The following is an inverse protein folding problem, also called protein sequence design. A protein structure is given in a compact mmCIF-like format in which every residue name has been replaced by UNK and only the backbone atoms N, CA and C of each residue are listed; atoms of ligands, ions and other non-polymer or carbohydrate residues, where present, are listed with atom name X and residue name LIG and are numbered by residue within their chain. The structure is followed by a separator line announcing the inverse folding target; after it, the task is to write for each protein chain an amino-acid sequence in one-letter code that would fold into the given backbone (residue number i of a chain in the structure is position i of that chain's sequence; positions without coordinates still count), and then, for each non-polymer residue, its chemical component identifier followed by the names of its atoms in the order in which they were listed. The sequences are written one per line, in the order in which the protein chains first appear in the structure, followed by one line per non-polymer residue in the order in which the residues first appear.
data_IF_778578492664
#
_entry.id   IF_778578492664
#
_cell.length_a   1.000
_cell.length_b   1.000
_cell.length_c   1.000
_cell.angle_alpha   90.00
_cell.angle_beta   90.00
_cell.angle_gamma   90.00
#
_symmetry.space_group_name_H-M   'P 1'
#
loop_
_entity.id
_entity.type
_entity.pdbx_description
1 polymer ?
#
# COMPACT_ATOMS: atom_id res chain seq x y z
N UNK A 1 -20.58 -20.92 -0.56
CA UNK A 1 -20.13 -19.74 -0.33
C UNK A 1 -18.38 -20.00 -1.34
N UNK A 2 -18.20 -19.66 -1.99
CA UNK A 2 -16.87 -19.97 -2.85
C UNK A 2 -16.02 -18.96 -2.19
N UNK A 3 -14.84 -20.05 -2.07
CA UNK A 3 -13.29 -18.85 -1.38
C UNK A 3 -13.01 -17.85 -2.78
N UNK A 4 -13.44 -16.79 -2.85
CA UNK A 4 -12.32 -16.00 -4.01
C UNK A 4 -11.25 -15.43 -3.36
N UNK A 5 -10.16 -15.88 -4.19
CA UNK A 5 -8.88 -15.74 -3.80
C UNK A 5 -8.73 -14.39 -4.23
N UNK A 6 -8.71 -13.55 -3.74
CA UNK A 6 -7.74 -12.06 -3.99
C UNK A 6 -6.67 -11.69 -2.83
N UNK A 7 -5.56 -12.30 -3.14
CA UNK A 7 -4.06 -12.35 -2.42
C UNK A 7 -3.78 -10.99 -1.94
N UNK A 8 -3.71 -10.37 -0.72
CA UNK A 8 -3.05 -9.38 -0.61
C UNK A 8 -1.84 -8.76 -1.54
N UNK A 9 -1.99 -7.25 -1.74
CA UNK A 9 -0.53 -7.36 -2.73
C UNK A 9 -0.51 -5.67 -2.60
N UNK A 10 0.77 -5.42 -2.97
CA UNK A 10 1.95 -4.25 -2.70
C UNK A 10 1.60 -3.87 -4.06
N UNK A 11 1.59 -1.94 -4.15
CA UNK A 11 1.67 -0.60 -4.78
C UNK A 11 2.77 -0.34 -4.14
N UNK A 12 4.19 0.05 -5.09
CA UNK A 12 5.11 1.50 -4.95
C UNK A 12 4.85 2.09 -5.82
N UNK A 13 4.75 3.53 -5.34
CA UNK A 13 4.44 4.92 -5.90
C UNK A 13 5.38 6.09 -5.37
N UNK A 14 6.79 6.55 -6.39
CA UNK A 14 7.54 7.42 -6.33
C UNK A 14 6.64 8.79 -5.95
N UNK A 15 7.30 9.45 -5.47
CA UNK A 15 6.93 10.82 -4.54
C UNK A 15 6.35 11.70 -5.81
N UNK A 16 6.87 11.68 -6.64
CA UNK A 16 6.44 12.73 -8.02
C UNK A 16 5.05 12.20 -8.31
N UNK A 17 4.86 11.33 -8.83
CA UNK A 17 3.31 10.26 -9.08
C UNK A 17 2.64 11.05 -7.84
N UNK A 18 2.44 10.28 -6.82
CA UNK A 18 2.10 11.06 -5.45
C UNK A 18 1.49 12.13 -5.17
N UNK A 19 2.65 13.76 -5.53
CA UNK A 19 2.98 14.42 -5.69
C UNK A 19 1.66 14.83 -6.68
N UNK A 20 1.49 14.71 -7.88
CA UNK A 20 0.75 15.23 -8.95
C UNK A 20 -0.63 14.81 -8.25
N UNK A 21 -0.84 13.79 -7.49
CA UNK A 21 -2.41 13.34 -7.22
C UNK A 21 -2.67 14.25 -5.87
N UNK A 22 -1.73 14.42 -4.86
CA UNK A 22 -1.99 15.19 -4.25
C UNK A 22 -2.15 16.55 -4.39
N UNK A 23 -1.86 16.70 -5.42
CA UNK A 23 -2.06 18.42 -6.41
C UNK A 23 -3.59 18.33 -6.61
N UNK A 24 -3.61 17.47 -7.34
CA UNK A 24 -5.04 17.51 -8.15
C UNK A 24 -6.16 17.35 -7.14
N UNK A 25 -6.34 16.86 -5.90
CA UNK A 25 -7.00 16.44 -4.97
C UNK A 25 -7.25 17.88 -3.99
N UNK A 26 -6.63 18.92 -4.57
CA UNK A 26 -6.32 19.89 -3.29
C UNK A 26 -5.87 19.38 -2.41
N UNK A 27 -4.97 18.37 -1.50
CA UNK A 27 -4.28 18.01 -0.89
C UNK A 27 -3.04 18.94 -0.38
N UNK A 28 -2.87 19.60 0.34
CA UNK A 28 -2.00 20.81 0.25
C UNK A 28 -0.52 20.41 1.18
N UNK A 29 0.38 21.06 0.93
CA UNK A 29 1.75 20.09 1.49
C UNK A 29 1.39 19.99 2.87
N UNK A 30 0.90 20.11 3.65
CA UNK A 30 0.28 19.93 5.09
C UNK A 30 -0.48 19.15 5.33
N UNK A 31 -1.03 18.89 4.12
CA UNK A 31 -2.40 17.80 4.56
C UNK A 31 -2.12 15.93 4.85
N UNK A 32 -3.11 15.76 5.91
CA UNK A 32 -3.17 14.83 6.53
C UNK A 32 -3.84 13.71 5.61
N UNK A 33 -3.71 12.34 5.55
CA UNK A 33 -4.07 11.59 4.97
C UNK A 33 -4.68 11.89 3.81
N UNK A 34 -3.49 12.06 3.01
CA UNK A 34 -4.07 11.91 1.18
C UNK A 34 -4.58 11.05 0.52
N UNK A 35 -4.37 9.94 1.04
CA UNK A 35 -5.10 8.73 0.38
C UNK A 35 -6.80 8.82 0.80
N UNK A 36 -7.07 8.78 1.74
CA UNK A 36 -8.19 9.30 2.25
C UNK A 36 -9.12 9.96 1.65
N UNK A 37 -8.32 11.65 1.57
CA UNK A 37 -8.69 12.67 0.70
C UNK A 37 -9.64 11.95 -1.01
N UNK A 38 -8.47 11.65 -1.48
CA UNK A 38 -8.40 10.72 -2.09
C UNK A 38 -9.71 9.89 -3.12
N UNK A 39 -9.70 9.23 -2.03
CA UNK A 39 -10.94 8.39 -1.86
C UNK A 39 -12.23 8.99 -1.56
N UNK A 40 -12.26 9.92 -0.65
CA UNK A 40 -13.66 10.74 -0.59
C UNK A 40 -14.24 11.56 -0.94
N UNK A 41 -13.27 12.34 -2.31
CA UNK A 41 -13.46 13.20 -3.45
C UNK A 41 -13.93 11.72 -4.60
N UNK A 42 -13.91 10.65 -4.47
CA UNK A 42 -14.54 9.52 -5.24
C UNK A 42 -15.47 9.45 -4.93
N UNK A 43 -16.60 9.78 -3.89
CA UNK A 43 -17.08 9.27 -3.13
C UNK A 43 -17.50 8.16 -2.32
N UNK A 44 -16.33 7.71 -1.86
CA UNK A 44 -16.09 6.37 -1.53
C UNK A 44 -16.08 6.46 -0.10
N UNK A 45 -16.99 5.74 0.60
CA UNK A 45 -17.22 5.60 2.22
C UNK A 45 -15.37 4.48 2.78
N UNK A 46 -15.00 5.52 3.90
CA UNK A 46 -13.79 4.35 4.85
C UNK A 46 -13.94 4.87 5.76
N UNK A 47 -13.65 3.93 7.06
CA UNK A 47 -13.20 3.97 8.27
C UNK A 47 -12.06 4.27 8.11
N UNK A 48 -11.46 4.93 8.84
CA UNK A 48 -10.09 5.16 9.10
C UNK A 48 -9.74 4.48 10.43
N UNK A 49 -8.51 4.09 9.87
CA UNK A 49 -7.83 2.91 10.75
C UNK A 49 -6.25 3.31 11.03
N UNK A 50 -6.40 3.73 12.73
CA UNK A 50 -4.88 3.81 13.31
C UNK A 50 -4.32 2.19 12.76
N UNK A 51 -2.63 2.82 13.41
CA UNK A 51 -2.09 1.45 13.29
C UNK A 51 -2.60 0.59 14.21
N UNK A 52 -3.29 0.38 15.47
CA UNK A 52 -3.46 -0.53 16.72
C UNK A 52 -4.91 -1.43 15.48
N UNK A 53 -5.67 -0.47 15.15
CA UNK A 53 -6.94 -0.64 14.63
C UNK A 53 -6.91 -2.03 13.52
N UNK A 54 -5.77 -0.90 12.83
CA UNK A 54 -5.70 -1.94 11.38
C UNK A 54 -5.48 -3.53 11.67
N UNK A 55 -4.12 -3.38 12.73
CA UNK A 55 -3.61 -4.98 13.18
C UNK A 55 -4.81 -5.49 13.10
N UNK A 56 -5.81 -5.18 14.29
CA UNK A 56 -6.91 -6.22 14.98
C UNK A 56 -7.97 -6.27 13.85
N UNK A 57 -7.69 -5.66 12.53
CA UNK A 57 -8.87 -6.10 11.74
C UNK A 57 -8.08 -6.93 10.57
N UNK A 58 -6.44 -6.75 10.56
CA UNK A 58 -5.82 -7.94 9.88
C UNK A 58 -5.95 -9.37 10.77
N UNK A 59 -5.93 -9.20 12.07
CA UNK A 59 -5.97 -10.24 13.02
C UNK A 59 -7.47 -11.44 12.81
N UNK A 60 -8.16 -10.30 13.11
CA UNK A 60 -9.73 -10.70 12.70
C UNK A 60 -10.05 -11.59 11.62
N UNK A 61 -9.80 -10.82 10.15
CA UNK A 61 -9.71 -11.60 9.04
C UNK A 61 -8.41 -12.78 8.94
N UNK A 62 -7.89 -12.48 9.86
CA UNK A 62 -7.06 -13.83 8.74
C UNK A 62 -7.55 -14.90 9.29
N UNK A 63 -8.26 -15.34 10.69
CA UNK A 63 -9.03 -16.12 10.60
C UNK A 63 -10.67 -16.30 9.57
N UNK A 64 -10.72 -15.95 9.16
CA UNK A 64 -11.73 -15.83 8.10
C UNK A 64 -11.34 -16.56 6.60
N UNK A 65 -9.62 -16.49 6.47
CA UNK A 65 -9.25 -16.41 5.29
C UNK A 65 -8.52 -17.54 4.95
N UNK A 66 -8.22 -18.05 3.87
CA UNK A 66 -8.20 -19.25 3.04
C UNK A 66 -6.43 -19.32 4.40
N UNK A 67 -5.83 -20.49 4.17
CA UNK A 67 -4.66 -20.69 4.95
C UNK A 67 -3.80 -19.30 4.41
N UNK A 68 -3.20 -19.66 3.37
CA UNK A 68 -2.26 -18.29 2.48
C UNK A 68 -2.78 -17.06 2.94
N UNK A 69 -3.97 -17.08 2.48
CA UNK A 69 -4.24 -15.65 2.93
C UNK A 69 -3.85 -15.19 4.02
N UNK A 70 -4.42 -16.39 5.12
CA UNK A 70 -4.27 -16.09 6.83
C UNK A 70 -3.12 -15.97 6.92
N UNK A 71 -1.84 -16.56 6.61
CA UNK A 71 -0.29 -16.15 7.07
C UNK A 71 0.04 -14.77 6.70
N UNK A 72 -0.42 -14.42 5.63
CA UNK A 72 -0.04 -13.40 4.12
C UNK A 72 -0.67 -12.12 5.73
N UNK A 73 -2.18 -12.15 6.21
CA UNK A 73 -2.69 -11.16 6.74
C UNK A 73 -2.14 -11.56 8.42
N UNK A 74 -1.38 -12.48 8.97
CA UNK A 74 -0.61 -12.18 10.34
C UNK A 74 0.67 -11.82 10.16
N UNK A 75 1.48 -11.91 9.17
CA UNK A 75 3.00 -11.21 8.51
C UNK A 75 2.57 -10.06 8.59
N UNK A 76 1.37 -9.42 7.70
CA UNK A 76 1.39 -7.69 7.95
C UNK A 76 1.29 -7.12 9.10
N UNK A 77 0.26 -8.12 10.11
CA UNK A 77 -0.09 -7.12 11.25
C UNK A 77 0.92 -7.45 11.95
N UNK A 78 1.83 -8.60 12.45
CA UNK A 78 2.97 -8.47 12.70
C UNK A 78 4.37 -7.73 12.21
N UNK A 79 4.37 -7.23 10.86
CA UNK A 79 5.33 -6.21 10.60
C UNK A 79 4.57 -5.06 11.00
N UNK A 80 3.55 -4.77 10.84
CA UNK A 80 2.96 -3.03 11.52
C UNK A 80 3.41 -3.41 12.67
N UNK A 81 3.99 -3.89 13.49
CA UNK A 81 3.93 -3.67 15.24
C UNK A 81 5.15 -4.36 15.74
N UNK A 82 6.54 -5.04 14.73
CA UNK A 82 7.78 -4.83 15.40
C UNK A 82 8.67 -3.98 15.69
N UNK A 83 9.06 -3.16 16.46
CA UNK A 83 9.15 -2.22 16.78
C UNK A 83 10.34 -2.26 16.13
N UNK A 84 10.24 -1.38 15.31
CA UNK A 84 11.40 -1.27 14.04
C UNK A 84 13.01 -1.92 14.13
N UNK A 85 12.87 -2.91 15.00
CA UNK A 85 14.06 -3.13 14.22
C UNK A 85 14.10 -4.40 13.35
N UNK A 86 13.57 -4.92 12.49
CA UNK A 86 13.66 -5.65 11.09
C UNK A 86 13.47 -4.61 10.43
N UNK A 87 13.18 -3.32 10.20
CA UNK A 87 13.09 -1.95 8.93
C UNK A 87 14.27 -1.09 9.40
N UNK A 88 14.67 -1.29 10.99
CA UNK A 88 15.62 0.01 11.41
C UNK A 88 16.83 -0.45 11.38
N UNK A 89 17.19 -1.56 11.28
CA UNK A 89 18.81 -2.23 11.56
C UNK A 89 19.46 -2.33 10.77
N UNK A 90 19.35 -1.72 9.48
CA UNK A 90 20.32 -1.09 8.11
C UNK A 90 19.57 0.33 7.50
N UNK A 91 19.61 1.53 7.74
CA UNK A 91 19.60 2.72 6.67
C UNK A 91 18.28 2.70 5.62
N UNK A 92 17.22 2.33 6.20
CA UNK A 92 15.82 3.06 5.34
C UNK A 92 14.24 2.65 6.34
N UNK A 93 13.76 4.30 6.59
CA UNK A 93 12.53 4.77 7.50
C UNK A 93 11.50 4.27 6.52
N UNK A 94 10.87 2.85 7.06
CA UNK A 94 9.17 2.79 6.74
C UNK A 94 8.36 3.15 7.66
N UNK A 95 7.73 3.96 7.49
CA UNK A 95 6.46 4.98 8.66
C UNK A 95 5.48 4.70 8.40
N UNK A 96 4.12 4.36 8.93
CA UNK A 96 2.99 4.72 8.74
C UNK A 96 2.42 5.44 8.85
N UNK A 97 1.15 6.26 7.31
CA UNK A 97 0.73 7.01 7.10
C UNK A 97 -0.48 7.42 7.17
N UNK A 98 -1.31 6.42 6.82
CA UNK A 98 -2.76 5.87 7.33
C UNK A 98 -3.36 4.75 6.98
N UNK A 99 -4.34 4.32 7.49
CA UNK A 99 -4.97 2.97 7.58
C UNK A 99 -6.41 3.32 7.60
N UNK A 100 -7.09 2.86 6.16
CA UNK A 100 -8.34 3.06 5.96
C UNK A 100 -9.16 1.24 5.57
N UNK A 101 -10.44 0.98 6.05
CA UNK A 101 -11.05 0.23 5.48
C UNK A 101 -12.35 0.87 4.60
N UNK A 102 -12.43 0.62 3.31
CA UNK A 102 -12.91 1.01 2.48
C UNK A 102 -14.85 0.20 2.65
N UNK A 103 -15.60 0.25 3.36
CA UNK A 103 -16.79 -0.74 3.26
C UNK A 103 -16.50 -2.06 4.50
N UNK A 104 -16.78 -2.86 4.18
CA UNK A 104 -16.32 -4.18 4.60
C UNK A 104 -15.40 -4.79 3.89
N UNK A 105 -14.94 -4.48 2.58
CA UNK A 105 -14.20 -5.00 1.50
C UNK A 105 -13.12 -4.94 1.52
N UNK A 106 -12.81 -3.95 1.53
CA UNK A 106 -11.26 -3.94 1.57
C UNK A 106 -10.43 -2.66 2.29
N UNK A 107 -8.98 -3.00 2.66
CA UNK A 107 -8.25 -2.76 3.77
C UNK A 107 -7.12 -1.90 3.16
N UNK A 108 -7.10 -0.51 2.95
CA UNK A 108 -5.38 -0.08 2.38
C UNK A 108 -4.47 0.38 3.71
N UNK A 109 -3.54 0.37 3.58
CA UNK A 109 -2.21 0.74 4.12
C UNK A 109 -1.19 1.68 3.82
N UNK A 110 -1.51 2.46 4.02
CA UNK A 110 -0.27 3.63 3.52
C UNK A 110 0.65 3.83 3.75
N UNK A 111 2.05 3.24 4.19
CA UNK A 111 3.09 3.45 4.51
C UNK A 111 4.14 4.58 3.59
N UNK A 112 4.66 5.13 3.71
CA UNK A 112 5.73 6.33 3.35
C UNK A 112 7.61 5.38 3.84
N UNK A 113 8.51 4.90 2.72
CA UNK A 113 9.60 4.66 3.02
C UNK A 113 10.68 5.54 2.75
N UNK A 114 11.56 6.36 3.43
CA UNK A 114 12.50 7.25 3.27
C UNK A 114 13.43 6.38 3.07
N UNK A 115 14.70 6.63 1.70
CA UNK A 115 16.16 5.97 1.29
C UNK A 115 16.84 7.02 1.09
N UNK A 116 17.74 7.55 2.18
CA UNK A 116 18.43 8.48 2.15
C UNK A 116 19.60 8.31 1.43
N UNK A 117 20.26 8.98 0.85
CA UNK A 117 21.48 8.69 -0.16
C UNK A 117 22.44 9.57 -0.02
N UNK A 118 23.89 9.37 -0.09
CA UNK A 118 24.71 9.92 0.21
C UNK A 118 25.03 11.55 -0.78
N UNK A 119 25.21 12.46 -0.06
CA UNK A 119 25.37 13.02 -1.00
C UNK A 119 24.44 13.76 -1.73
N UNK A 120 23.02 13.11 -1.86
CA UNK A 120 21.31 13.46 -2.67
C UNK A 120 20.75 13.69 -2.21
N UNK A 121 19.81 13.91 -2.18
CA UNK A 121 18.46 14.14 -1.51
C UNK A 121 17.80 12.89 -1.73
N UNK A 122 17.11 12.23 -0.44
CA UNK A 122 16.24 11.29 0.26
C UNK A 122 15.94 11.05 -0.63
N UNK A 123 15.24 9.74 -0.91
CA UNK A 123 14.61 9.66 -1.83
C UNK A 123 12.88 8.88 -1.34
N UNK A 124 11.80 9.54 -1.42
CA UNK A 124 10.64 9.12 -0.97
C UNK A 124 10.17 8.02 -1.74
N UNK A 125 9.00 7.28 -1.05
CA UNK A 125 8.78 6.17 -2.21
C UNK A 125 7.22 6.24 -0.96
N UNK A 126 5.97 6.21 -1.30
CA UNK A 126 4.62 5.83 -0.93
C UNK A 126 4.36 4.33 -1.66
N UNK A 127 4.14 3.25 -0.13
CA UNK A 127 3.36 1.84 -0.22
C UNK A 127 1.85 1.64 -0.07
N UNK A 128 1.03 1.26 -0.87
CA UNK A 128 0.26 0.73 -0.73
C UNK A 128 -0.03 -0.82 -0.10
N UNK A 129 0.09 -0.77 0.91
CA UNK A 129 -0.59 -2.22 0.85
C UNK A 129 -1.54 -2.39 0.85
N UNK A 130 -2.54 -3.43 0.39
CA UNK A 130 -4.01 -3.62 -0.03
C UNK A 130 -3.95 -4.84 0.34
N UNK A 131 -5.37 -5.24 1.43
CA UNK A 131 -5.90 -6.57 1.43
C UNK A 131 -7.74 -6.72 0.45
N UNK A 132 -7.39 -6.56 0.28
CA UNK A 132 -9.29 -7.16 -0.68
C UNK A 132 -9.65 -7.94 0.05
N UNK A 133 -11.01 -8.06 1.42
CA UNK A 133 -11.72 -9.27 1.52
C UNK A 133 -12.23 -9.72 0.90
N UNK A 134 -13.12 -9.11 0.12
CA UNK A 134 -13.87 -10.32 -1.16
C UNK A 134 -13.71 -9.92 -2.68
N UNK A 135 -14.52 -10.36 -3.76
CA UNK A 135 -14.42 -9.72 -4.56
C UNK A 135 -14.65 -8.45 -5.25
N UNK A 136 -15.80 -7.89 -4.40
CA UNK A 136 -16.08 -5.81 -4.49
C UNK A 136 -14.79 -5.66 -3.87
N UNK A 137 -14.05 -6.31 -2.90
CA UNK A 137 -13.16 -5.49 -2.45
C UNK A 137 -11.76 -5.49 -3.48
N UNK A 138 -11.87 -6.38 -4.10
CA UNK A 138 -10.75 -6.67 -5.46
C UNK A 138 -11.21 -5.71 -6.39
N UNK A 139 -12.26 -5.12 -7.06
CA UNK A 139 -13.14 -4.78 -8.32
C UNK A 139 -12.94 -3.16 -7.74
N UNK A 140 -12.99 -2.99 -6.06
CA UNK A 140 -12.96 -1.85 -5.84
C UNK A 140 -11.32 -1.30 -5.69
N UNK A 141 -10.78 -1.85 -5.30
CA UNK A 141 -9.20 -2.08 -5.50
C UNK A 141 -8.33 -1.71 -7.12
N UNK A 142 -9.03 -2.28 -7.62
CA UNK A 142 -8.55 -2.30 -9.15
C UNK A 142 -8.81 -0.94 -9.61
N UNK A 143 -10.05 -0.59 -9.57
CA UNK A 143 -10.98 0.61 -10.03
C UNK A 143 -10.55 1.92 -9.50
N UNK A 144 -10.33 1.71 -8.33
CA UNK A 144 -9.48 2.89 -7.66
C UNK A 144 -7.56 3.03 -7.96
N UNK A 145 -7.17 1.90 -7.95
CA UNK A 145 -5.60 2.42 -8.74
C UNK A 145 -5.98 2.93 -9.81
N UNK A 146 -6.70 2.07 -11.18
CA UNK A 146 -6.39 2.59 -12.28
C UNK A 146 -6.80 4.07 -12.47
N UNK A 147 -8.11 4.57 -11.70
CA UNK A 147 -8.58 5.49 -11.34
C UNK A 147 -7.30 6.84 -11.14
N UNK A 148 -6.72 6.47 -9.72
CA UNK A 148 -5.48 7.04 -9.78
C UNK A 148 -4.43 6.77 -10.84
N UNK A 149 -3.92 5.98 -11.50
CA UNK A 149 -2.99 5.98 -12.40
C UNK A 149 -3.16 6.80 -13.21
N UNK A 150 -4.70 6.63 -13.77
CA UNK A 150 -5.25 7.56 -15.11
C UNK A 150 -5.40 9.01 -14.84
N UNK A 151 -5.38 9.42 -13.56
CA UNK A 151 -4.98 10.89 -12.74
C UNK A 151 -3.79 11.64 -13.04
N UNK A 152 -2.68 11.46 -13.05
CA UNK A 152 -1.72 11.66 -13.01
C UNK A 152 -1.26 11.31 -14.36
N UNK A 153 0.18 12.42 -14.64
CA UNK A 153 1.11 12.00 -16.25
C UNK A 153 2.30 11.18 -15.55
N UNK A 154 2.73 11.39 -14.32
CA UNK A 154 3.90 10.72 -13.80
C UNK A 154 3.26 9.01 -13.93
N UNK A 155 4.40 8.32 -14.00
CA UNK A 155 4.61 7.01 -13.58
C UNK A 155 4.41 6.68 -12.34
N UNK A 156 3.63 5.72 -11.90
CA UNK A 156 3.69 5.42 -10.29
C UNK A 156 5.21 5.02 -10.11
N UNK A 157 6.10 4.45 -11.33
CA UNK A 157 7.21 3.62 -10.74
C UNK A 157 8.22 4.04 -12.21
N UNK A 158 9.18 3.96 -12.03
CA UNK A 158 10.17 4.09 -13.37
C UNK A 158 11.06 2.89 -12.91
N UNK A 159 11.85 2.41 -14.01
CA UNK A 159 12.99 1.17 -13.85
C UNK A 159 14.17 1.33 -12.94
N UNK A 160 14.32 3.22 -12.94
CA UNK A 160 15.37 3.32 -11.46
C UNK A 160 14.35 3.55 -10.43
N UNK A 161 13.23 3.65 -9.97
CA UNK A 161 12.97 3.62 -9.07
C UNK A 161 12.63 2.05 -8.40
N UNK A 162 12.33 1.47 -9.52
CA UNK A 162 12.60 -0.54 -8.95
C UNK A 162 13.71 -0.76 -8.50
N UNK A 163 14.80 -0.29 -8.70
CA UNK A 163 15.88 -0.57 -8.95
C UNK A 163 16.75 0.10 -7.56
N UNK A 164 16.15 1.30 -7.32
CA UNK A 164 16.39 1.86 -5.76
C UNK A 164 15.16 1.10 -4.39
N UNK A 165 13.89 0.73 -5.11
CA UNK A 165 13.18 0.06 -4.25
C UNK A 165 14.22 -1.33 -3.86
N UNK A 166 14.84 -2.41 -4.29
CA UNK A 166 15.11 -3.47 -4.28
C UNK A 166 15.42 -3.88 -3.24
N UNK A 167 16.78 -3.06 -2.26
CA UNK A 167 16.88 -3.55 -0.88
C UNK A 167 15.60 -3.59 0.02
N UNK A 168 14.10 -2.90 0.15
CA UNK A 168 12.94 -3.07 0.52
C UNK A 168 12.06 -3.65 0.01
N UNK A 169 12.23 -4.40 -1.29
CA UNK A 169 11.59 -5.35 -2.06
C UNK A 169 11.39 -6.77 -1.83
N UNK A 170 13.13 -7.18 -1.66
CA UNK A 170 13.71 -8.36 -1.70
C UNK A 170 13.68 -9.02 -0.46
N UNK A 171 13.90 -8.01 0.47
CA UNK A 171 14.01 -8.49 2.14
C UNK A 171 12.89 -8.66 2.51
N UNK A 172 11.84 -7.77 2.46
CA UNK A 172 10.28 -7.62 2.91
C UNK A 172 9.56 -9.01 1.90
N UNK A 173 9.87 -9.02 1.03
CA UNK A 173 9.58 -10.42 -0.03
C UNK A 173 9.44 -11.81 0.53
N UNK A 174 10.19 -12.20 0.95
CA UNK A 174 11.15 -13.22 2.04
C UNK A 174 9.89 -13.43 3.20
N UNK A 175 9.91 -12.46 3.44
CA UNK A 175 9.29 -12.18 5.19
C UNK A 175 7.63 -12.21 5.34
N UNK A 176 7.31 -11.25 4.07
CA UNK A 176 5.94 -11.29 4.22
C UNK A 176 5.18 -11.95 2.88
N UNK A 177 5.71 -12.81 1.96
CA UNK A 177 5.36 -13.21 0.48
C UNK A 177 3.88 -12.94 0.07
N UNK A 178 3.92 -11.46 0.10
CA UNK A 178 2.99 -10.73 -0.49
C UNK A 178 3.44 -10.26 -1.62
N UNK A 179 2.14 -10.32 -3.03
CA UNK A 179 2.27 -9.76 -4.19
C UNK A 179 2.63 -8.49 -4.58
N UNK A 180 3.71 -8.12 -5.51
CA UNK A 180 3.99 -6.68 -5.76
C UNK A 180 5.33 -6.42 -5.19
N UNK A 181 5.55 -7.23 -4.15
CA UNK A 181 7.23 -7.03 -3.75
C UNK A 181 8.07 -7.44 -4.91
N UNK A 182 7.98 -8.61 -5.40
CA UNK A 182 8.77 -9.29 -6.71
C UNK A 182 8.67 -8.74 -7.96
N UNK A 183 7.36 -7.89 -8.05
CA UNK A 183 6.63 -7.90 -9.00
C UNK A 183 5.78 -6.55 -9.38
N UNK A 184 6.59 -5.46 -10.25
CA UNK A 184 5.78 -4.59 -10.27
C UNK A 184 3.76 -4.49 -10.51
N UNK A 185 3.37 -4.57 -9.36
CA UNK A 185 1.72 -4.75 -9.55
C UNK A 185 1.29 -3.64 -10.14
N UNK A 186 1.37 -2.36 -10.85
CA UNK A 186 1.09 -1.58 -11.59
C UNK A 186 0.52 -2.00 -12.93
N UNK A 187 1.67 -2.73 -13.35
CA UNK A 187 1.20 -3.53 -14.82
C UNK A 187 0.01 -4.22 -14.24
N UNK A 188 -0.44 -5.15 -13.54
CA UNK A 188 -1.42 -5.92 -13.29
C UNK A 188 -2.55 -5.48 -12.97
N UNK A 189 -2.87 -4.32 -12.39
CA UNK A 189 -4.04 -3.81 -11.33
C UNK A 189 -4.35 -2.74 -12.49
N UNK A 190 -3.17 -1.41 -12.63
CA UNK A 190 -3.10 -0.01 -13.02
C UNK A 190 -2.88 -0.15 -14.71
N UNK A 191 -2.81 -1.18 -15.27
CA UNK A 191 -3.66 -0.76 -16.88
C UNK A 191 -4.57 -0.52 -17.00
N UNK A 192 -4.88 0.20 -17.82
CA UNK A 192 -6.36 0.84 -18.35
C UNK A 192 -6.25 -0.03 -19.64
N UNK A 193 -7.51 -0.72 -19.59
CA UNK A 193 -7.77 -1.73 -21.07
C UNK A 193 -7.50 -0.90 -22.25
#
# INVERSE_FOLDING_TARGET
MGTVEHEPFVLFANDKFFGELKKKHGVGMLGRKPLQKMISDKGIKFEDLDRDEAKEVLEKMSVKATASTSDVMKSLALALFTPTSLFYALSKKVVFVEGMMVGEDLIIIHLLAEIPRLFKTTLLYHIFLTVPINESGWKLAVDLYRGLRSESREAPITEEDWENLRPIREKNAESLKVKGFLENSWDIIGKAA
#
